data_IF_101563348001
#
_entry.id   IF_101563348001
#
_cell.length_a   1.000
_cell.length_b   1.000
_cell.length_c   1.000
_cell.angle_alpha   90.00
_cell.angle_beta   90.00
_cell.angle_gamma   90.00
#
_symmetry.space_group_name_H-M   'P 1'
#
loop_
_entity.id
_entity.type
_entity.pdbx_description
1 polymer ?
#
# COMPACT_ATOMS: atom_id res chain seq x y z
N UNK A 1 14.80 5.33 -27.29
CA UNK A 1 14.93 4.74 -26.08
C UNK A 1 14.75 6.37 -24.98
N UNK A 2 14.76 7.52 -25.24
CA UNK A 2 15.03 8.34 -24.61
C UNK A 2 13.54 8.90 -24.29
N UNK A 3 12.70 8.73 -25.18
CA UNK A 3 11.23 8.82 -25.05
C UNK A 3 10.42 7.88 -23.78
N UNK A 4 11.20 6.56 -23.08
CA UNK A 4 10.40 5.50 -22.84
C UNK A 4 10.73 6.02 -21.03
N UNK A 5 12.11 5.98 -21.01
CA UNK A 5 12.37 6.67 -19.22
C UNK A 5 11.07 7.76 -18.90
N UNK A 6 10.94 8.65 -19.96
CA UNK A 6 10.01 9.73 -19.39
C UNK A 6 8.47 9.42 -19.55
N UNK A 7 8.01 8.25 -20.03
CA UNK A 7 6.37 7.84 -19.70
C UNK A 7 6.30 7.62 -18.74
N UNK A 8 7.30 7.02 -17.93
CA UNK A 8 7.01 5.90 -16.76
C UNK A 8 7.49 7.01 -15.40
N UNK A 9 8.63 7.55 -15.20
CA UNK A 9 8.64 9.22 -14.56
C UNK A 9 7.71 9.45 -14.36
N UNK A 10 7.19 10.29 -15.74
CA UNK A 10 5.80 10.39 -15.73
C UNK A 10 4.33 9.76 -15.01
N UNK A 11 3.97 8.40 -15.05
CA UNK A 11 3.97 7.81 -14.06
C UNK A 11 3.75 7.73 -13.11
N UNK A 12 5.16 7.42 -12.73
CA UNK A 12 5.03 8.00 -11.12
C UNK A 12 5.09 9.10 -10.19
N UNK A 13 4.91 10.03 -11.06
CA UNK A 13 4.69 11.71 -11.30
C UNK A 13 3.39 11.84 -11.06
N UNK A 14 2.52 11.32 -12.15
CA UNK A 14 0.80 11.19 -12.26
C UNK A 14 0.50 10.36 -10.90
N UNK A 15 0.75 9.68 -10.37
CA UNK A 15 0.39 8.90 -8.94
C UNK A 15 0.20 9.64 -7.92
N UNK A 16 1.75 10.37 -8.23
CA UNK A 16 1.97 11.11 -7.45
C UNK A 16 1.01 12.59 -7.34
N UNK A 17 0.45 12.97 -8.16
CA UNK A 17 -0.28 14.11 -8.59
C UNK A 17 -1.32 13.43 -8.12
N UNK A 18 -1.92 12.50 -8.74
CA UNK A 18 -3.24 11.70 -8.49
C UNK A 18 -3.64 11.60 -6.81
N UNK A 19 -2.67 11.41 -6.10
CA UNK A 19 -2.99 11.13 -4.96
C UNK A 19 -3.12 12.51 -3.98
N UNK A 20 -2.10 13.31 -4.57
CA UNK A 20 -2.06 14.65 -3.80
C UNK A 20 -4.04 15.27 -4.58
N UNK A 21 -4.48 14.85 -5.55
CA UNK A 21 -5.66 15.25 -6.22
C UNK A 21 -6.75 14.83 -5.05
N UNK A 22 -6.41 13.50 -4.79
CA UNK A 22 -7.51 12.63 -4.07
C UNK A 22 -8.70 13.44 -2.67
N UNK A 23 -7.88 14.49 -1.91
CA UNK A 23 -8.52 15.20 -1.13
C UNK A 23 -9.23 16.19 -1.64
N UNK A 24 -9.05 16.87 -2.73
CA UNK A 24 -9.47 18.22 -3.28
C UNK A 24 -10.82 17.75 -4.42
N UNK A 25 -10.25 16.14 -4.78
CA UNK A 25 -11.55 15.97 -5.52
C UNK A 25 -13.11 15.50 -4.72
N UNK A 26 -12.55 14.58 -3.66
CA UNK A 26 -13.34 14.01 -2.81
C UNK A 26 -14.42 15.17 -2.14
N UNK A 27 -13.90 16.14 -2.19
CA UNK A 27 -14.41 17.80 -1.03
C UNK A 27 -14.96 18.24 -2.48
N UNK A 28 -14.50 18.14 -3.70
CA UNK A 28 -15.33 18.81 -4.98
C UNK A 28 -16.76 17.36 -4.89
N UNK A 29 -16.66 16.42 -4.85
CA UNK A 29 -17.60 15.23 -4.88
C UNK A 29 -18.75 15.39 -3.60
N UNK A 30 -18.22 16.19 -2.46
CA UNK A 30 -19.24 16.10 -0.92
C UNK A 30 -20.42 16.48 -1.63
N UNK A 31 -20.69 17.82 -1.90
CA UNK A 31 -22.06 18.14 -2.59
C UNK A 31 -22.97 17.64 -3.63
N UNK A 32 -22.27 16.37 -4.01
CA UNK A 32 -23.20 15.76 -5.04
C UNK A 32 -24.06 14.74 -4.09
N UNK A 33 -24.04 14.46 -2.88
CA UNK A 33 -25.04 13.10 -2.31
C UNK A 33 -23.99 11.60 -2.46
N UNK A 34 -22.94 11.76 -3.68
CA UNK A 34 -21.88 10.85 -3.66
C UNK A 34 -21.72 10.39 -2.03
N UNK A 35 -21.71 8.86 -1.63
CA UNK A 35 -20.98 8.65 -0.56
C UNK A 35 -19.51 8.56 -0.92
N UNK A 36 -18.77 9.57 -0.97
CA UNK A 36 -17.51 9.94 -0.46
C UNK A 36 -16.62 9.85 0.51
N UNK A 37 -17.27 9.81 1.29
CA UNK A 37 -17.06 8.78 2.72
C UNK A 37 -16.17 10.18 3.52
N UNK A 38 -16.76 9.63 4.75
CA UNK A 38 -16.32 10.66 5.86
C UNK A 38 -15.22 11.48 6.47
N UNK A 39 -15.10 12.21 7.00
CA UNK A 39 -13.59 12.88 7.94
C UNK A 39 -13.02 12.17 8.14
N UNK A 40 -11.77 12.73 7.78
CA UNK A 40 -9.81 11.74 8.13
C UNK A 40 -9.42 11.34 6.98
N UNK A 41 -10.22 11.47 6.01
CA UNK A 41 -9.12 10.90 4.30
C UNK A 41 -9.77 9.58 4.56
N UNK A 42 -10.13 8.49 5.20
CA UNK A 42 -10.41 7.41 5.71
C UNK A 42 -11.89 6.84 5.04
N UNK A 43 -13.01 7.61 5.48
CA UNK A 43 -14.42 7.15 5.09
C UNK A 43 -14.49 7.19 3.52
N UNK A 44 -13.91 7.93 3.01
CA UNK A 44 -14.45 7.83 1.35
C UNK A 44 -13.58 6.83 0.78
N UNK A 45 -12.77 5.88 1.46
CA UNK A 45 -12.54 4.47 1.29
C UNK A 45 -13.02 3.42 1.82
N UNK A 46 -13.89 3.04 2.34
CA UNK A 46 -14.30 2.24 3.30
C UNK A 46 -16.03 1.98 3.61
N UNK A 47 -16.48 2.98 2.50
CA UNK A 47 -18.24 3.15 2.75
C UNK A 47 -18.41 4.11 4.31
N UNK A 48 -17.82 4.64 5.02
CA UNK A 48 -18.11 4.56 6.42
C UNK A 48 -18.48 6.62 6.63
N UNK A 49 -19.28 6.84 7.38
CA UNK A 49 -19.60 8.26 7.68
C UNK A 49 -20.57 8.09 9.15
N UNK A 50 -20.22 9.06 9.75
CA UNK A 50 -20.85 9.65 11.11
C UNK A 50 -22.36 8.95 11.16
N UNK A 51 -22.87 8.99 12.67
CA UNK A 51 -24.07 8.37 12.80
C UNK A 51 -25.47 9.10 11.99
N UNK A 52 -25.25 10.70 12.35
CA UNK A 52 -26.50 11.58 11.62
C UNK A 52 -26.46 11.49 10.47
N UNK A 53 -25.64 10.42 9.41
CA UNK A 53 -25.52 10.16 8.29
C UNK A 53 -26.69 9.30 7.63
N UNK A 54 -26.75 8.26 8.78
CA UNK A 54 -27.71 7.01 8.42
C UNK A 54 -29.00 7.35 8.04
N UNK A 55 -29.60 7.06 6.37
CA UNK A 55 -31.15 6.99 5.96
C UNK A 55 -31.71 5.66 6.19
N UNK A 56 -30.75 4.44 6.73
CA UNK A 56 -31.43 3.09 7.14
C UNK A 56 -30.99 2.99 8.35
N UNK A 57 -31.69 2.27 8.70
CA UNK A 57 -31.12 1.29 10.34
C UNK A 57 -30.24 -0.09 9.40
N UNK A 58 -30.39 -0.15 8.66
CA UNK A 58 -28.94 -1.12 8.43
C UNK A 58 -27.93 -0.78 8.18
N UNK A 59 -26.68 -1.19 8.99
CA UNK A 59 -25.12 -0.44 8.57
C UNK A 59 -25.62 0.59 9.87
N UNK A 60 -26.31 0.53 10.44
CA UNK A 60 -25.94 1.92 11.56
C UNK A 60 -25.26 0.70 12.84
N UNK A 61 -24.01 1.75 13.33
CA UNK A 61 -23.52 1.35 14.27
C UNK A 61 -23.93 2.76 15.38
N UNK A 62 -23.61 2.28 16.70
CA UNK A 62 -23.34 3.57 17.96
C UNK A 62 -22.88 4.78 17.47
N UNK A 63 -21.50 4.55 16.51
CA UNK A 63 -20.53 5.82 16.34
C UNK A 63 -20.61 5.91 14.97
N UNK A 64 -21.10 4.67 13.82
CA UNK A 64 -21.00 4.94 12.06
C UNK A 64 -22.13 4.46 11.48
N UNK A 65 -21.87 4.99 10.77
CA UNK A 65 -22.80 4.45 9.30
C UNK A 65 -22.13 4.03 8.04
N UNK A 66 -22.56 2.62 7.81
CA UNK A 66 -21.97 1.74 6.41
C UNK A 66 -22.88 2.36 5.27
N UNK A 67 -22.08 2.81 4.44
CA UNK A 67 -23.08 2.66 3.28
C UNK A 67 -22.85 1.66 2.10
N UNK A 68 -23.78 1.12 1.35
CA UNK A 68 -23.32 0.03 0.02
C UNK A 68 -22.17 0.71 -0.77
N UNK A 69 -21.36 -0.16 -0.90
CA UNK A 69 -20.68 0.29 -2.18
C UNK A 69 -20.64 0.41 -3.75
N UNK A 70 -20.38 0.53 -4.49
CA UNK A 70 -20.20 0.65 -5.92
C UNK A 70 -20.26 -0.31 -6.26
N UNK A 71 -19.04 -1.13 -5.69
CA UNK A 71 -18.75 -2.90 -6.59
C UNK A 71 -17.82 -3.55 -5.10
N UNK A 72 -18.39 -4.66 -5.07
CA UNK A 72 -18.59 -5.68 -3.43
C UNK A 72 -17.62 -4.78 -2.73
N UNK A 73 -18.20 -3.90 -1.99
CA UNK A 73 -18.11 -3.44 -0.91
C UNK A 73 -17.03 -2.02 -1.18
N UNK A 74 -16.29 -1.89 -2.41
CA UNK A 74 -15.56 -1.07 -2.41
C UNK A 74 -16.51 0.26 -3.02
N UNK A 75 -15.83 1.82 -2.44
CA UNK A 75 -16.04 3.08 -2.95
C UNK A 75 -15.82 3.37 -4.54
N UNK A 76 -16.64 4.15 -5.44
CA UNK A 76 -15.82 4.61 -6.23
C UNK A 76 -14.08 4.69 -6.34
N UNK A 77 -14.31 5.37 -5.42
CA UNK A 77 -12.78 6.37 -4.90
C UNK A 77 -12.17 5.39 -4.82
N UNK A 78 -12.06 4.60 -3.78
CA UNK A 78 -11.31 3.29 -3.33
C UNK A 78 -10.97 2.35 -4.70
N UNK A 79 -11.76 2.37 -5.44
CA UNK A 79 -11.56 1.34 -6.82
C UNK A 79 -10.14 2.46 -8.01
N UNK A 80 -10.82 4.08 -7.63
CA UNK A 80 -10.18 5.12 -9.01
C UNK A 80 -8.40 5.21 -8.06
N UNK A 81 -8.55 4.95 -6.71
CA UNK A 81 -7.46 5.02 -6.13
C UNK A 81 -6.75 4.15 -5.97
N UNK A 82 -6.71 2.72 -5.97
CA UNK A 82 -6.04 1.46 -6.27
C UNK A 82 -5.78 1.29 -7.61
N UNK A 83 -6.58 1.22 -8.47
CA UNK A 83 -6.59 1.24 -9.94
C UNK A 83 -5.02 2.14 -10.35
N UNK A 84 -4.77 3.48 -9.80
CA UNK A 84 -4.00 4.14 -10.13
C UNK A 84 -2.85 4.19 -9.83
N UNK A 85 -3.12 3.58 -8.10
CA UNK A 85 -1.72 2.96 -7.06
C UNK A 85 -1.06 1.85 -8.04
N UNK A 86 -1.85 1.08 -8.41
CA UNK A 86 -1.35 -0.29 -9.69
C UNK A 86 -0.97 -0.16 -10.97
N UNK A 87 -1.42 1.01 -11.72
CA UNK A 87 -1.10 1.44 -13.26
C UNK A 87 0.61 1.11 -13.43
N UNK A 88 1.23 1.51 -12.81
CA UNK A 88 2.57 1.79 -13.49
C UNK A 88 3.32 0.49 -13.40
N UNK A 89 2.91 -0.43 -12.32
CA UNK A 89 3.03 -1.69 -12.42
C UNK A 89 2.92 -2.75 -13.60
N UNK A 90 1.88 -2.89 -13.13
CA UNK A 90 0.70 -3.56 -14.62
C UNK A 90 0.87 -2.91 -15.87
N UNK A 91 0.77 -1.65 -16.25
CA UNK A 91 1.37 -1.18 -17.47
C UNK A 91 3.21 -1.73 -17.92
N UNK A 92 3.72 -1.44 -17.06
CA UNK A 92 5.30 -1.58 -17.22
C UNK A 92 5.39 -3.16 -17.34
N UNK A 93 4.87 -4.68 -16.05
CA UNK A 93 4.62 -5.41 -16.74
C UNK A 93 4.00 -5.96 -17.99
N UNK A 94 2.85 -5.70 -18.21
CA UNK A 94 2.25 -5.88 -19.61
C UNK A 94 3.05 -5.30 -20.85
N UNK A 95 3.28 -4.10 -20.89
CA UNK A 95 4.70 -3.88 -21.37
C UNK A 95 5.75 -4.80 -22.16
N UNK A 96 6.16 -5.26 -20.75
CA UNK A 96 7.61 -6.54 -20.30
C UNK A 96 7.19 -7.41 -21.45
N UNK A 97 5.70 -8.10 -21.02
CA UNK A 97 5.24 -9.38 -21.55
C UNK A 97 5.25 -9.30 -22.97
N UNK A 98 4.29 -7.92 -23.74
CA UNK A 98 4.33 -8.04 -25.24
C UNK A 98 5.64 -7.44 -26.09
N UNK A 99 6.74 -7.49 -25.49
CA UNK A 99 7.88 -7.14 -26.41
C UNK A 99 8.44 -8.25 -26.59
N UNK A 100 8.41 -8.93 -27.46
CA UNK A 100 9.21 -9.85 -28.37
C UNK A 100 10.96 -10.21 -28.57
N UNK A 101 11.48 -9.04 -28.45
CA UNK A 101 12.51 -8.76 -28.42
C UNK A 101 13.43 -9.49 -27.02
N UNK A 102 14.82 -10.15 -26.87
CA UNK A 102 15.29 -10.27 -25.86
C UNK A 102 15.64 -9.93 -25.24
N UNK A 103 14.89 -8.58 -24.59
CA UNK A 103 15.56 -7.59 -23.87
C UNK A 103 15.53 -8.39 -22.69
N UNK A 104 16.93 -9.12 -22.53
CA UNK A 104 17.77 -8.84 -21.54
C UNK A 104 17.84 -7.58 -21.51
N UNK A 105 16.66 -6.91 -20.49
CA UNK A 105 17.09 -5.93 -19.62
C UNK A 105 18.41 -6.39 -18.80
N UNK A 106 19.66 -6.48 -19.18
CA UNK A 106 20.81 -6.87 -18.56
C UNK A 106 20.83 -5.28 -17.67
N UNK A 107 21.33 -5.49 -16.46
CA UNK A 107 21.68 -4.36 -15.44
C UNK A 107 22.09 -3.38 -15.99
N UNK A 108 23.44 -3.48 -17.25
CA UNK A 108 24.46 -2.78 -18.19
C UNK A 108 23.43 -2.09 -19.18
N UNK A 109 21.88 -2.49 -19.63
CA UNK A 109 21.59 -1.59 -20.26
C UNK A 109 20.58 -0.72 -19.48
N UNK A 110 19.90 -0.96 -18.46
CA UNK A 110 19.57 -0.14 -17.65
C UNK A 110 20.74 0.92 -16.82
N UNK A 111 21.85 0.66 -16.56
CA UNK A 111 22.63 1.58 -16.08
C UNK A 111 23.52 2.30 -17.18
N UNK A 112 23.43 2.07 -18.42
CA UNK A 112 23.58 2.87 -19.73
C UNK A 112 22.61 4.17 -20.29
N UNK A 113 21.83 3.80 -20.05
CA UNK A 113 20.20 4.46 -20.08
C UNK A 113 20.24 6.09 -18.95
N UNK A 114 20.68 5.14 -17.91
CA UNK A 114 20.47 5.70 -16.23
C UNK A 114 22.18 6.39 -16.16
N UNK A 115 22.86 6.13 -16.52
CA UNK A 115 24.60 6.92 -16.42
C UNK A 115 24.46 8.00 -16.97
N UNK A 116 23.70 8.64 -17.68
CA UNK A 116 23.29 10.10 -17.79
C UNK A 116 22.29 10.69 -16.62
N UNK A 117 21.98 10.31 -15.35
CA UNK A 117 21.15 10.01 -14.76
C UNK A 117 20.97 10.29 -13.08
N UNK A 118 22.08 11.06 -12.58
CA UNK A 118 22.06 11.39 -11.29
C UNK A 118 21.07 12.82 -11.12
N UNK A 119 20.64 13.25 -12.04
CA UNK A 119 19.60 14.17 -12.70
C UNK A 119 18.11 13.94 -12.09
N UNK A 120 18.00 12.48 -13.13
CA UNK A 120 16.62 12.15 -12.81
C UNK A 120 16.62 11.28 -11.54
N UNK A 121 17.09 10.78 -10.82
CA UNK A 121 17.46 10.71 -9.47
C UNK A 121 16.86 11.32 -7.93
N UNK A 122 17.88 12.83 -8.55
CA UNK A 122 17.65 14.11 -7.55
C UNK A 122 16.34 14.61 -7.91
N UNK A 123 15.56 14.13 -9.53
CA UNK A 123 14.26 15.07 -9.98
C UNK A 123 12.86 14.18 -9.26
N UNK A 124 13.24 12.95 -9.09
CA UNK A 124 12.36 11.92 -8.51
C UNK A 124 12.11 12.23 -7.35
N UNK A 125 13.51 12.44 -6.05
CA UNK A 125 13.41 12.54 -5.05
C UNK A 125 12.76 13.70 -4.17
N UNK A 126 13.53 14.66 -5.23
CA UNK A 126 12.66 15.82 -4.86
C UNK A 126 10.69 15.85 -5.13
N UNK A 127 10.41 15.30 -6.14
CA UNK A 127 8.93 15.14 -6.26
C UNK A 127 8.30 14.40 -5.37
N UNK A 128 8.77 13.65 -4.99
CA UNK A 128 8.37 12.79 -3.89
C UNK A 128 8.36 12.97 -2.28
N UNK A 129 9.59 13.78 -2.45
CA UNK A 129 9.52 15.00 -0.96
C UNK A 129 8.21 16.14 -0.81
N UNK A 130 8.69 16.74 -2.36
CA UNK A 130 7.43 17.89 -2.24
C UNK A 130 5.97 17.68 -2.46
N UNK A 131 5.32 16.04 -2.51
CA UNK A 131 4.34 15.67 -2.63
C UNK A 131 4.32 14.78 -1.38
N UNK A 132 5.09 14.30 -0.90
CA UNK A 132 5.21 14.33 0.75
C UNK A 132 4.57 15.33 1.49
N UNK A 133 5.28 16.48 1.61
CA UNK A 133 4.87 17.39 1.96
C UNK A 133 3.36 18.29 1.85
N UNK A 134 2.93 18.10 0.44
CA UNK A 134 1.31 18.34 0.08
C UNK A 134 0.00 17.29 1.23
N UNK A 135 0.97 15.89 0.63
CA UNK A 135 0.25 14.83 1.47
C UNK A 135 0.11 15.19 3.34
N UNK A 136 1.13 16.28 3.52
CA UNK A 136 0.95 16.47 5.28
C UNK A 136 0.06 18.07 5.22
N UNK A 137 0.17 19.20 4.59
CA UNK A 137 0.15 20.26 4.29
C UNK A 137 -1.30 20.24 4.55
N UNK A 138 -2.14 19.90 3.17
CA UNK A 138 -3.31 19.99 3.00
C UNK A 138 -4.12 19.46 3.82
N UNK A 139 -4.05 18.30 4.55
CA UNK A 139 -4.57 17.43 5.35
C UNK A 139 -5.02 18.86 6.90
N UNK A 140 -3.55 18.89 7.12
CA UNK A 140 -3.53 19.87 8.08
C UNK A 140 -3.94 21.07 8.02
N UNK A 141 -3.94 21.78 6.89
CA UNK A 141 -4.91 22.76 7.19
C UNK A 141 -6.14 22.79 6.81
N UNK A 142 -6.90 21.83 6.80
CA UNK A 142 -8.10 20.85 7.20
C UNK A 142 -8.16 20.89 8.36
N UNK A 143 -8.04 20.55 9.18
CA UNK A 143 -7.69 19.80 10.56
C UNK A 143 -7.81 21.04 11.40
N UNK A 144 -6.97 22.19 10.73
CA UNK A 144 -7.06 23.70 11.32
C UNK A 144 -8.19 24.35 11.06
N UNK A 145 -9.09 24.43 9.82
CA UNK A 145 -10.07 24.78 10.19
C UNK A 145 -11.37 24.71 10.95
N UNK A 146 -10.77 23.83 11.61
CA UNK A 146 -12.03 23.22 12.47
C UNK A 146 -11.04 23.90 13.76
N UNK A 147 -12.72 24.73 14.43
CA UNK A 147 -12.15 24.95 15.85
C UNK A 147 -11.85 24.33 16.93
N UNK A 148 -11.95 23.26 16.93
CA UNK A 148 -11.72 22.01 17.87
C UNK A 148 -9.93 21.96 18.02
N UNK A 149 -9.26 21.84 16.79
CA UNK A 149 -8.06 21.56 16.45
C UNK A 149 -6.93 22.60 16.53
N UNK A 150 -7.69 24.10 16.47
CA UNK A 150 -7.48 25.21 17.47
C UNK A 150 -7.52 25.71 18.75
N UNK A 151 -7.93 24.79 19.38
CA UNK A 151 -8.37 25.08 21.12
C UNK A 151 -7.20 24.86 21.58
N UNK A 152 -5.99 24.39 21.24
CA UNK A 152 -4.85 24.65 22.33
C UNK A 152 -3.40 23.76 21.67
N UNK A 153 -2.59 23.60 22.56
CA UNK A 153 -1.10 23.24 22.25
C UNK A 153 -1.55 21.68 21.53
N UNK A 154 -2.27 20.65 22.99
CA UNK A 154 -2.48 19.50 22.53
C UNK A 154 -3.28 19.16 21.78
N UNK A 155 -4.23 20.31 21.42
CA UNK A 155 -5.30 19.65 20.07
C UNK A 155 -4.34 20.03 18.64
N UNK A 156 -3.51 20.95 18.41
CA UNK A 156 -2.77 21.31 16.79
C UNK A 156 -1.86 20.10 17.26
N UNK A 157 -1.22 19.46 18.13
CA UNK A 157 -0.35 18.42 18.24
C UNK A 157 -1.07 17.01 17.83
N UNK A 158 -2.72 16.99 18.29
CA UNK A 158 -3.19 15.59 17.46
C UNK A 158 -3.60 16.10 15.66
N UNK A 159 -3.84 17.54 15.31
CA UNK A 159 -3.87 17.55 13.96
C UNK A 159 -3.08 17.46 13.23
N UNK A 160 -1.68 18.01 13.73
CA UNK A 160 -0.30 17.48 12.99
C UNK A 160 -0.13 16.24 12.74
N UNK A 161 -0.55 15.20 14.01
CA UNK A 161 -0.22 13.53 13.85
C UNK A 161 -1.23 13.20 13.11
N UNK A 162 -2.80 13.69 12.84
CA UNK A 162 -3.45 12.89 12.01
C UNK A 162 -2.97 13.38 10.53
N UNK A 163 -2.38 14.41 10.34
CA UNK A 163 -2.14 15.24 9.09
C UNK A 163 -0.65 14.41 8.29
N UNK A 164 0.28 14.05 9.81
CA UNK A 164 1.27 12.80 9.04
C UNK A 164 0.97 11.34 8.77
N UNK A 165 -0.55 11.07 9.19
CA UNK A 165 -0.64 9.80 8.52
C UNK A 165 -0.88 9.66 7.12
N UNK A 166 -1.32 10.39 6.58
CA UNK A 166 -1.30 10.72 5.44
C UNK A 166 0.26 10.56 4.48
N UNK A 167 1.03 11.48 4.75
CA UNK A 167 2.04 11.18 4.28
C UNK A 167 2.72 9.77 4.57
N UNK A 168 2.68 9.63 6.24
CA UNK A 168 3.08 8.14 6.28
C UNK A 168 3.06 6.90 5.49
N UNK A 169 1.29 6.67 5.32
CA UNK A 169 0.56 6.11 4.62
C UNK A 169 1.09 5.59 3.47
N UNK A 170 1.38 6.72 2.33
CA UNK A 170 1.85 6.53 0.89
C UNK A 170 3.69 5.95 1.31
N UNK A 171 4.35 6.66 2.00
CA UNK A 171 5.64 5.83 1.98
C UNK A 171 6.04 4.40 2.86
N UNK A 172 5.09 4.24 3.63
CA UNK A 172 4.69 2.85 4.19
C UNK A 172 4.12 2.11 2.56
N UNK A 173 3.32 2.01 2.14
CA UNK A 173 2.64 1.36 1.46
C UNK A 173 3.73 1.36 -0.07
N UNK A 174 4.82 2.40 -0.45
CA UNK A 174 5.81 2.45 -1.32
C UNK A 174 7.40 1.22 -1.20
N UNK A 175 7.68 1.24 0.29
CA UNK A 175 8.49 0.68 0.90
C UNK A 175 8.14 -0.77 1.49
N UNK A 176 6.88 -1.20 0.94
CA UNK A 176 5.89 -2.32 1.15
C UNK A 176 6.83 -3.40 -0.20
N UNK A 177 6.55 -2.51 -1.34
CA UNK A 177 6.92 -2.95 -2.54
C UNK A 177 8.32 -3.65 -2.67
N UNK A 178 8.44 -5.21 -2.93
CA UNK A 178 9.77 -5.28 -2.48
C UNK A 178 10.86 -5.52 -3.82
N UNK A 179 12.10 -4.54 -3.10
CA UNK A 179 13.09 -4.65 -3.54
C UNK A 179 13.87 -5.91 -4.38
N UNK A 180 13.02 -6.11 -5.83
CA UNK A 180 13.23 -7.40 -6.82
C UNK A 180 13.47 -7.08 -7.93
N UNK A 181 14.29 -8.25 -8.61
CA UNK A 181 14.37 -8.28 -10.04
C UNK A 181 13.05 -8.14 -10.82
N UNK A 182 11.83 -8.47 -10.99
CA UNK A 182 11.07 -8.39 -10.79
C UNK A 182 10.22 -7.14 -11.16
N UNK A 183 10.57 -6.09 -9.69
CA UNK A 183 9.84 -5.09 -9.76
C UNK A 183 10.82 -3.89 -10.74
N UNK A 184 12.24 -4.12 -10.65
CA UNK A 184 12.86 -2.80 -11.24
C UNK A 184 13.05 -2.44 -12.82
N UNK A 185 12.90 -3.86 -13.79
CA UNK A 185 12.44 -3.17 -15.09
C UNK A 185 10.89 -3.20 -15.33
N UNK A 186 10.18 -3.13 -14.21
CA UNK A 186 8.94 -2.83 -14.35
C UNK A 186 8.52 -1.48 -14.29
N UNK A 187 10.16 -0.77 -13.14
CA UNK A 187 9.99 0.95 -13.39
C UNK A 187 10.81 1.45 -14.05
N UNK A 188 11.23 0.48 -14.88
CA UNK A 188 12.51 1.24 -16.05
C UNK A 188 13.65 1.42 -15.34
N UNK A 189 14.15 1.35 -14.27
CA UNK A 189 15.42 1.60 -13.26
C UNK A 189 15.93 0.40 -12.88
N UNK A 190 17.30 0.57 -12.76
CA UNK A 190 18.21 -0.04 -12.25
C UNK A 190 18.10 -0.64 -10.47
N UNK A 191 18.03 -2.06 -10.41
CA UNK A 191 17.58 -2.40 -8.80
C UNK A 191 18.14 -1.96 -7.93
N UNK A 192 19.66 -1.35 -8.06
CA UNK A 192 20.30 -0.61 -6.69
C UNK A 192 19.92 0.81 -6.55
N UNK A 193 18.77 1.79 -8.23
CA UNK A 193 18.32 2.80 -7.52
C UNK A 193 16.94 2.34 -6.68
N UNK A 194 16.79 1.50 -7.05
CA UNK A 194 15.34 1.46 -5.97
C UNK A 194 15.37 0.78 -4.76
N UNK A 195 16.42 0.48 -4.83
CA UNK A 195 17.56 -0.17 -3.43
C UNK A 195 17.71 1.11 -2.75
N UNK A 196 18.07 2.08 -3.18
CA UNK A 196 18.27 3.60 -2.42
C UNK A 196 17.20 4.32 -2.13
N UNK A 197 16.24 3.96 -3.29
CA UNK A 197 15.00 4.73 -3.09
C UNK A 197 14.13 4.00 -1.92
N UNK A 198 14.31 2.79 -1.65
CA UNK A 198 13.57 1.82 -0.62
C UNK A 198 14.10 2.42 0.69
N UNK A 199 15.63 2.66 1.07
CA UNK A 199 16.08 3.18 2.16
C UNK A 199 15.68 4.11 2.62
N UNK A 200 15.79 5.19 1.47
CA UNK A 200 15.55 6.98 1.86
C UNK A 200 13.86 6.91 2.25
N UNK A 201 13.07 6.72 1.87
CA UNK A 201 11.78 6.38 2.02
C UNK A 201 11.31 5.73 3.43
N UNK A 202 12.08 4.51 3.36
CA UNK A 202 12.11 4.12 4.59
C UNK A 202 12.65 5.04 5.89
N UNK A 203 13.67 5.66 5.78
CA UNK A 203 13.52 6.08 6.70
C UNK A 203 12.87 7.53 7.14
N UNK A 204 11.98 7.89 5.94
CA UNK A 204 11.37 8.82 6.01
C UNK A 204 9.84 8.39 6.54
N UNK A 205 9.41 6.97 6.39
CA UNK A 205 8.54 6.23 6.94
C UNK A 205 8.56 6.63 8.49
N UNK A 206 9.76 5.76 8.91
CA UNK A 206 10.16 6.00 10.36
C UNK A 206 9.68 7.58 10.86
N UNK A 207 10.23 8.58 10.48
CA UNK A 207 10.26 10.04 10.35
C UNK A 207 8.05 10.37 10.90
N UNK A 208 7.55 10.00 9.50
CA UNK A 208 6.05 10.20 9.48
C UNK A 208 5.51 9.28 10.76
N UNK A 209 6.03 8.31 11.03
CA UNK A 209 5.53 7.19 12.03
C UNK A 209 5.73 7.66 13.57
N UNK A 210 7.05 8.26 13.86
CA UNK A 210 7.38 9.00 14.71
C UNK A 210 6.43 10.32 15.19
N UNK A 211 6.25 11.58 14.08
CA UNK A 211 5.07 12.40 14.33
C UNK A 211 3.86 12.06 14.24
N UNK A 212 3.39 11.04 13.90
CA UNK A 212 2.31 10.36 14.23
C UNK A 212 1.99 9.86 15.82
N UNK A 213 2.88 9.08 15.84
CA UNK A 213 2.38 8.02 17.26
C UNK A 213 2.82 9.02 18.38
N UNK A 214 3.82 10.18 18.50
CA UNK A 214 4.11 11.49 19.24
C UNK A 214 2.79 11.95 19.55
N UNK A 215 2.65 12.97 18.23
CA UNK A 215 1.34 13.46 18.63
C UNK A 215 -0.01 12.96 18.94
N UNK A 216 -0.05 11.70 18.59
CA UNK A 216 -1.21 10.96 19.23
C UNK A 216 -1.44 10.46 20.90
N UNK A 217 0.26 10.27 20.65
CA UNK A 217 0.76 10.14 22.73
C UNK A 217 0.40 11.40 23.45
N UNK A 218 0.38 12.49 23.23
CA UNK A 218 0.21 13.65 23.95
C UNK A 218 -0.96 13.72 23.73
N UNK A 219 -2.02 13.43 23.07
CA UNK A 219 -3.47 13.63 22.87
C UNK A 219 -3.90 12.81 23.90
N UNK A 220 -3.23 11.21 23.92
CA UNK A 220 -3.92 10.16 25.02
C UNK A 220 -3.52 10.41 26.13
N UNK A 221 -2.04 10.67 26.71
CA UNK A 221 -1.96 10.98 27.85
C UNK A 221 -3.25 12.93 28.47
N UNK A 222 -3.25 13.28 27.94
CA UNK A 222 -3.66 14.92 27.97
C UNK A 222 -5.19 14.08 28.23
N UNK A 223 -5.56 13.32 27.49
CA UNK A 223 -7.42 12.91 27.78
C UNK A 223 -7.45 11.45 28.48
N UNK A 224 -5.95 11.04 29.16
CA UNK A 224 -6.19 9.70 30.11
C UNK A 224 -6.01 8.58 28.93
N UNK A 225 -5.10 7.94 28.85
CA UNK A 225 -4.38 7.06 27.82
C UNK A 225 -5.15 5.85 28.31
N UNK A 226 -5.92 5.48 29.65
CA UNK A 226 -6.88 4.07 29.75
C UNK A 226 -8.11 4.20 29.26
N UNK A 227 -8.59 5.76 28.88
CA UNK A 227 -9.98 5.75 28.26
C UNK A 227 -9.76 4.76 26.66
N UNK A 228 -8.75 5.27 26.20
CA UNK A 228 -8.41 4.68 24.77
C UNK A 228 -7.70 3.32 24.89
N UNK A 229 -7.65 2.58 25.56
CA UNK A 229 -6.65 1.09 25.47
C UNK A 229 -7.99 0.41 26.25
N UNK A 230 -8.78 0.54 26.86
CA UNK A 230 -9.61 -0.04 27.50
C UNK A 230 -10.80 -1.02 26.52
N UNK A 231 -11.17 -2.40 26.56
CA UNK A 231 -11.71 -3.11 25.59
C UNK A 231 -13.07 -3.63 26.85
N UNK A 232 -13.98 -2.79 27.27
CA UNK A 232 -14.83 -3.45 28.77
C UNK A 232 -16.65 -3.07 28.37
N UNK A 233 -16.61 -2.86 26.80
CA UNK A 233 -17.34 -3.18 26.32
C UNK A 233 -17.35 -3.51 24.56
N UNK A 234 -18.75 -3.75 24.12
CA UNK A 234 -18.52 -4.08 22.64
C UNK A 234 -18.72 -2.29 21.84
N UNK A 235 -18.92 -1.53 22.39
CA UNK A 235 -18.91 -0.21 21.80
C UNK A 235 -18.12 0.52 22.49
N UNK A 236 -16.60 -0.11 23.05
CA UNK A 236 -15.09 0.44 22.76
C UNK A 236 -14.49 -0.28 21.72
N UNK A 237 -15.76 -0.89 20.67
CA UNK A 237 -14.68 -1.45 19.46
C UNK A 237 -13.86 -0.48 18.96
N UNK A 238 -13.72 0.69 18.81
CA UNK A 238 -13.13 1.92 18.18
C UNK A 238 -11.50 2.30 18.69
N UNK A 239 -11.59 1.48 20.13
CA UNK A 239 -10.24 1.38 21.03
C UNK A 239 -9.05 0.47 20.56
N UNK A 240 -9.98 -0.47 19.41
CA UNK A 240 -8.58 -1.29 18.13
C UNK A 240 -8.05 -0.83 17.58
N UNK A 241 -8.56 0.96 16.94
CA UNK A 241 -7.84 1.80 16.04
C UNK A 241 -6.19 1.70 17.37
N UNK A 242 -6.74 2.40 18.17
CA UNK A 242 -5.66 3.21 19.32
C UNK A 242 -4.83 2.21 19.69
N UNK A 243 -5.32 0.67 20.22
CA UNK A 243 -4.61 -0.48 20.30
C UNK A 243 -3.09 -1.02 18.97
N UNK A 244 -3.88 -1.39 18.16
CA UNK A 244 -3.18 -1.46 16.90
C UNK A 244 -2.26 0.04 16.48
N UNK A 245 -2.53 0.67 16.46
CA UNK A 245 -1.93 1.81 16.58
C UNK A 245 -0.54 1.89 17.29
N UNK A 246 -0.55 1.90 18.42
CA UNK A 246 0.49 1.38 19.45
C UNK A 246 1.28 0.43 19.35
N UNK A 247 0.60 -1.38 18.85
CA UNK A 247 1.18 -2.09 18.46
C UNK A 247 2.24 -1.53 17.16
N UNK A 248 1.64 -1.09 16.27
CA UNK A 248 1.85 -0.75 14.74
C UNK A 248 3.11 0.21 15.07
N UNK A 249 3.35 1.61 16.30
CA UNK A 249 4.37 2.04 15.99
C UNK A 249 5.48 1.62 16.83
N UNK A 250 5.52 0.76 17.91
CA UNK A 250 6.17 -0.17 18.33
C UNK A 250 6.64 -1.13 17.56
N UNK A 251 6.26 -1.91 16.93
CA UNK A 251 6.68 -2.67 15.67
C UNK A 251 7.25 -2.09 14.25
N UNK A 252 6.95 -0.83 13.98
CA UNK A 252 7.99 -0.09 13.26
C UNK A 252 9.02 0.49 13.94
N UNK A 253 9.13 1.18 15.32
CA UNK A 253 10.08 1.63 16.27
C UNK A 253 11.47 0.50 15.90
N UNK A 254 10.65 -0.67 16.55
CA UNK A 254 11.67 -2.00 16.48
C UNK A 254 12.36 -2.41 15.67
N UNK A 255 12.02 -2.59 14.14
CA UNK A 255 12.21 -2.62 12.65
C UNK A 255 12.77 -1.44 12.16
N UNK A 256 13.19 0.13 12.94
CA UNK A 256 13.68 0.83 12.21
C UNK A 256 15.24 0.97 12.83
N UNK A 257 15.25 0.45 15.00
CA UNK A 257 15.90 0.27 15.36
C UNK A 257 16.92 -1.55 14.54
N UNK A 258 16.28 -2.18 14.59
CA UNK A 258 16.97 -3.10 13.05
C UNK A 258 17.63 -3.28 12.03
N UNK A 259 17.10 -1.63 11.34
CA UNK A 259 17.66 -1.25 10.17
C UNK A 259 18.57 -0.74 10.56
N UNK A 260 18.73 0.00 11.36
CA UNK A 260 19.90 1.03 12.35
C UNK A 260 21.17 0.35 12.73
N UNK A 261 20.63 -0.74 13.18
CA UNK A 261 21.72 -2.03 13.51
C UNK A 261 21.94 -2.89 12.85
N UNK A 262 22.10 -2.85 11.42
CA UNK A 262 22.26 -3.73 10.31
C UNK A 262 23.53 -4.39 10.37
N UNK A 263 24.42 -3.49 10.93
CA UNK A 263 26.28 -3.84 10.36
C UNK A 263 26.65 -4.42 11.75
N UNK A 264 26.08 -4.47 12.64
CA UNK A 264 26.10 -5.10 13.50
C UNK A 264 26.56 -6.68 13.82
N UNK A 265 27.63 -6.90 14.25
CA UNK A 265 27.84 -8.69 13.49
C UNK A 265 26.93 -9.85 13.98
N UNK A 266 26.41 -9.46 15.18
CA UNK A 266 24.91 -10.36 15.65
C UNK A 266 24.23 -10.62 14.91
N UNK A 267 23.82 -9.60 13.96
CA UNK A 267 22.54 -9.08 13.48
C UNK A 267 22.89 -9.53 11.68
N UNK A 268 24.40 -9.43 11.03
CA UNK A 268 24.56 -8.96 9.93
C UNK A 268 23.84 -10.46 9.05
N UNK A 269 24.29 -11.69 9.79
CA UNK A 269 24.10 -12.92 9.03
C UNK A 269 22.46 -13.40 8.95
N UNK A 270 21.37 -12.57 10.32
CA UNK A 270 20.12 -12.44 10.17
C UNK A 270 19.30 -11.89 9.93
N UNK A 271 19.51 -11.07 9.32
CA UNK A 271 19.58 -9.37 9.11
C UNK A 271 17.82 -9.08 8.50
N UNK A 272 18.31 -9.90 7.04
CA UNK A 272 17.22 -10.32 6.04
C UNK A 272 16.00 -10.61 6.58
N UNK A 273 16.25 -11.77 7.54
CA UNK A 273 15.23 -12.86 7.59
C UNK A 273 14.55 -11.86 9.08
N UNK A 274 14.84 -11.18 9.80
CA UNK A 274 14.48 -10.60 11.21
C UNK A 274 13.56 -9.44 10.48
N UNK A 275 14.55 -8.61 9.30
CA UNK A 275 13.91 -7.23 8.98
C UNK A 275 12.68 -7.45 8.16
N UNK A 276 12.57 -8.52 7.46
CA UNK A 276 11.16 -9.46 6.87
C UNK A 276 10.16 -9.89 7.45
N UNK A 277 10.57 -10.31 8.53
CA UNK A 277 9.56 -10.84 9.41
C UNK A 277 8.71 -9.59 9.98
N UNK A 278 9.69 -8.94 10.58
CA UNK A 278 9.68 -7.31 11.45
C UNK A 278 8.37 -6.24 10.11
N UNK A 279 8.88 -6.18 9.38
CA UNK A 279 8.02 -5.34 7.90
C UNK A 279 6.46 -6.09 7.83
N UNK A 280 6.63 -7.52 7.38
CA UNK A 280 5.14 -8.08 7.61
C UNK A 280 4.45 -7.74 8.70
N UNK A 281 5.19 -8.01 10.04
CA UNK A 281 4.27 -7.36 10.83
C UNK A 281 3.74 -5.96 11.24
N UNK A 282 4.77 -5.55 10.88
CA UNK A 282 4.17 -4.16 10.79
C UNK A 282 3.34 -3.49 10.05
N UNK A 283 3.67 -4.10 8.50
CA UNK A 283 2.39 -3.88 7.54
C UNK A 283 1.22 -4.42 7.47
N UNK A 284 0.90 -5.60 8.40
CA UNK A 284 0.08 -6.14 8.61
C UNK A 284 -0.79 -5.20 10.38
N UNK A 285 0.10 -5.15 11.04
CA UNK A 285 -0.81 -4.26 12.19
C UNK A 285 -1.03 -3.07 11.96
N UNK A 286 -0.36 -2.30 10.58
CA UNK A 286 -0.85 -0.81 9.50
C UNK A 286 -2.18 -1.42 9.16
N UNK A 287 -2.91 -2.56 8.51
CA UNK A 287 -3.64 -3.11 7.86
C UNK A 287 -4.80 -2.71 9.25
N UNK A 288 -4.87 -3.36 10.08
CA UNK A 288 -5.58 -3.49 11.28
C UNK A 288 -6.06 -2.39 12.17
N UNK A 289 -5.07 -1.21 11.88
CA UNK A 289 -4.92 0.30 12.66
C UNK A 289 -5.58 0.86 11.37
N UNK A 290 -5.29 0.56 10.55
CA UNK A 290 -5.77 1.71 9.50
C UNK A 290 -6.18 0.43 8.13
N UNK A 291 -7.85 0.59 8.01
CA UNK A 291 -8.55 -0.63 7.42
C UNK A 291 -8.32 -0.38 5.19
N UNK A 292 -8.24 1.15 5.23
CA UNK A 292 -7.97 1.14 3.75
C UNK A 292 -6.61 0.62 3.29
N UNK A 293 -5.66 0.71 4.39
CA UNK A 293 -4.24 0.43 3.96
C UNK A 293 -4.22 -1.18 3.30
N UNK A 294 -4.51 -1.93 3.23
CA UNK A 294 -4.63 -3.04 2.30
C UNK A 294 -4.94 -2.85 1.12
N UNK A 295 -5.71 -2.02 0.76
CA UNK A 295 -5.92 -1.69 -1.02
C UNK A 295 -4.58 -1.18 -1.42
N UNK A 296 -3.60 -0.45 -0.79
CA UNK A 296 -2.30 0.30 -1.04
C UNK A 296 -1.37 -1.13 -1.15
N UNK A 297 -1.22 -2.28 -0.25
CA UNK A 297 -0.85 -3.52 -0.37
C UNK A 297 -0.67 -4.03 -1.83
N UNK A 298 -2.08 -3.75 -2.29
CA UNK A 298 -1.80 -4.90 -3.37
C UNK A 298 -0.76 -4.90 -4.72
N UNK A 299 0.28 -3.83 -4.98
CA UNK A 299 1.29 -3.97 -5.67
C UNK A 299 2.46 -5.07 -4.87
N UNK A 300 2.57 -5.04 -3.57
CA UNK A 300 3.85 -5.61 -2.83
C UNK A 300 3.03 -7.15 -2.76
N UNK A 301 2.02 -7.60 -2.51
CA UNK A 301 1.59 -8.58 -2.62
C UNK A 301 1.61 -9.18 -3.71
N UNK A 302 0.74 -8.80 -5.37
CA UNK A 302 1.10 -9.24 -6.48
C UNK A 302 2.49 -9.05 -6.76
N UNK A 303 3.75 -8.63 -6.79
CA UNK A 303 4.66 -8.89 -6.62
C UNK A 303 5.72 -10.23 -5.72
N UNK A 304 5.13 -9.86 -4.19
CA UNK A 304 5.82 -10.82 -3.64
C UNK A 304 5.13 -12.68 -4.32
N UNK A 305 3.68 -12.61 -4.34
CA UNK A 305 2.74 -13.94 -4.98
C UNK A 305 3.29 -14.20 -6.50
N UNK A 306 3.71 -13.11 -7.04
CA UNK A 306 4.53 -13.98 -8.07
C UNK A 306 5.73 -14.27 -7.92
N UNK A 307 6.69 -13.70 -7.01
CA UNK A 307 7.65 -14.49 -6.64
C UNK A 307 7.65 -15.95 -6.10
N UNK A 308 6.36 -16.34 -5.68
CA UNK A 308 5.99 -17.62 -4.58
C UNK A 308 5.50 -18.58 -5.62
N UNK A 309 5.21 -18.02 -6.70
CA UNK A 309 4.41 -18.74 -8.10
C UNK A 309 5.49 -18.98 -8.52
N UNK A 310 6.56 -18.51 -8.92
CA UNK A 310 7.81 -18.99 -9.61
C UNK A 310 8.84 -19.85 -8.87
N UNK A 311 8.54 -19.82 -7.76
CA UNK A 311 9.42 -20.97 -6.66
C UNK A 311 8.56 -22.48 -6.97
N UNK A 312 7.35 -22.18 -6.33
CA UNK A 312 6.08 -23.01 -7.03
C UNK A 312 5.91 -23.69 -8.13
N UNK A 313 6.08 -23.04 -9.29
CA UNK A 313 6.29 -23.66 -10.75
C UNK A 313 7.33 -24.31 -10.77
N UNK A 314 8.77 -24.43 -10.30
CA UNK A 314 10.53 -24.36 -10.47
C UNK A 314 10.16 -25.67 -9.66
N UNK A 315 9.37 -25.50 -8.44
CA UNK A 315 9.04 -27.42 -7.74
C UNK A 315 8.90 -28.64 -8.65
N UNK A 316 7.47 -27.71 -9.70
CA UNK A 316 7.04 -29.13 -10.40
C UNK A 316 7.88 -28.75 -11.64
N UNK A 317 9.22 -28.03 -12.00
CA UNK A 317 10.01 -28.82 -12.94
C UNK A 317 9.58 -27.49 -14.25
N UNK A 318 9.15 -26.77 -13.94
CA UNK A 318 8.96 -25.44 -15.01
C UNK A 318 9.49 -24.64 -14.69
N UNK A 319 10.27 -23.76 -15.90
CA UNK A 319 11.06 -22.28 -15.85
C UNK A 319 9.91 -21.78 -16.48
N UNK A 320 9.58 -20.04 -16.22
CA UNK A 320 8.91 -19.54 -17.02
C UNK A 320 9.80 -18.57 -18.16
N UNK A 321 9.54 -18.51 -19.08
CA UNK A 321 10.40 -17.27 -19.87
C UNK A 321 9.86 -16.06 -19.27
N UNK A 322 10.60 -14.44 -19.51
CA UNK A 322 10.44 -13.52 -18.79
C UNK A 322 9.45 -12.75 -19.42
N UNK A 323 8.71 -13.12 -20.59
CA UNK A 323 7.10 -12.17 -21.31
C UNK A 323 5.97 -13.60 -20.28
N UNK A 324 6.32 -14.35 -19.85
CA UNK A 324 5.54 -15.58 -18.31
C UNK A 324 5.83 -14.48 -17.30
N UNK A 325 6.79 -14.62 -16.91
CA UNK A 325 7.05 -13.80 -15.72
C UNK A 325 6.07 -12.51 -15.50
N UNK A 326 6.25 -11.61 -16.70
CA UNK A 326 5.43 -10.53 -16.97
C UNK A 326 3.92 -10.23 -16.72
N UNK A 327 3.48 -11.51 -17.47
CA UNK A 327 2.12 -12.08 -17.49
C UNK A 327 1.91 -12.61 -16.20
N UNK A 328 2.21 -13.34 -15.61
CA UNK A 328 2.03 -13.89 -14.67
C UNK A 328 2.08 -13.05 -13.00
N UNK A 329 2.80 -11.52 -13.30
CA UNK A 329 2.93 -10.57 -12.55
C UNK A 329 1.44 -9.39 -12.64
N UNK A 330 1.10 -9.44 -14.20
CA UNK A 330 -0.08 -8.93 -14.21
C UNK A 330 -1.54 -9.55 -13.94
N UNK A 331 -0.89 -10.72 -14.33
CA UNK A 331 -2.08 -12.13 -13.53
C UNK A 331 -2.93 -11.88 -11.72
N UNK A 332 -0.99 -11.70 -10.98
CA UNK A 332 -1.25 -11.33 -9.99
C UNK A 332 -1.71 -10.25 -9.05
N UNK A 333 -1.69 -9.07 -10.24
CA UNK A 333 -2.82 -8.08 -9.91
C UNK A 333 -4.54 -8.69 -9.63
N UNK A 334 -4.25 -8.97 -10.90
CA UNK A 334 -5.93 -9.71 -11.40
C UNK A 334 -6.13 -10.27 -10.16
N UNK A 335 -5.33 -11.52 -10.14
CA UNK A 335 -5.69 -12.50 -8.71
C UNK A 335 -5.85 -11.70 -7.14
N UNK A 336 -5.12 -10.55 -6.90
CA UNK A 336 -4.73 -10.10 -5.87
C UNK A 336 -6.33 -9.38 -5.47
N UNK A 337 -6.75 -8.07 -6.44
CA UNK A 337 -7.71 -7.71 -6.68
C UNK A 337 -9.21 -8.92 -6.46
N UNK A 338 -9.12 -9.44 -7.04
CA UNK A 338 -10.35 -10.35 -6.71
C UNK A 338 -10.58 -11.06 -5.17
N UNK A 339 -9.11 -11.60 -4.57
CA UNK A 339 -9.20 -12.10 -3.46
C UNK A 339 -9.78 -10.50 -2.60
N UNK A 340 -9.22 -9.86 -2.74
CA UNK A 340 -10.10 -8.58 -2.19
C UNK A 340 -11.23 -8.27 -1.98
N UNK A 341 -11.54 -8.06 -3.23
CA UNK A 341 -13.00 -8.19 -3.90
C UNK A 341 -13.63 -8.83 -2.85
N UNK A 342 -13.45 -10.12 -2.82
CA UNK A 342 -14.01 -11.35 -2.08
C UNK A 342 -14.57 -10.99 -0.49
N UNK A 343 -13.27 -10.68 0.30
CA UNK A 343 -13.39 -10.18 1.46
C UNK A 343 -13.89 -8.94 1.77
N UNK A 344 -13.97 -7.96 1.02
CA UNK A 344 -14.43 -6.58 1.05
C UNK A 344 -15.85 -6.79 0.83
N UNK A 345 -16.49 -7.68 -0.23
CA UNK A 345 -17.70 -8.18 -0.06
C UNK A 345 -18.60 -8.47 0.86
N UNK A 346 -17.66 -9.87 1.61
CA UNK A 346 -17.96 -10.54 2.98
C UNK A 346 -17.94 -9.19 4.41
N UNK A 347 -17.42 -8.38 4.32
CA UNK A 347 -16.70 -7.35 4.98
C UNK A 347 -18.52 -6.42 4.71
N UNK A 348 -18.92 -5.91 3.70
CA UNK A 348 -19.91 -5.11 3.18
C UNK A 348 -21.26 -5.83 3.51
N UNK A 349 -21.06 -6.92 3.50
CA UNK A 349 -22.61 -7.70 4.15
C UNK A 349 -23.04 -7.77 5.50
N UNK A 350 -21.54 -8.18 6.18
CA UNK A 350 -21.31 -8.23 7.86
C UNK A 350 -21.91 -6.50 8.20
N UNK A 351 -21.20 -5.61 7.36
CA UNK A 351 -21.46 -4.21 7.87
C UNK A 351 -22.51 -3.61 8.16
N UNK A 352 -23.42 -4.26 7.24
CA UNK A 352 -25.26 -3.63 6.67
C UNK A 352 -25.86 -4.18 7.54
N UNK A 353 -25.50 -4.92 8.32
CA UNK A 353 -26.20 -5.57 9.06
C UNK A 353 -26.67 -4.46 11.04
N UNK A 354 -28.07 -4.55 11.03
CA UNK A 354 -28.24 -3.77 12.88
C UNK A 354 -27.00 -3.75 13.38
N UNK A 355 -26.65 -3.26 14.54
CA UNK A 355 -25.89 -3.36 15.79
C UNK A 355 -24.53 -4.15 15.66
N UNK A 356 -24.43 -3.69 14.85
CA UNK A 356 -22.81 -4.43 14.32
C UNK A 356 -21.46 -4.25 15.57
N UNK A 357 -21.22 -4.97 16.29
CA UNK A 357 -20.23 -4.60 17.18
C UNK A 357 -18.77 -4.24 16.39
N UNK A 358 -18.02 -3.28 16.83
CA UNK A 358 -16.99 -2.60 15.96
C UNK A 358 -15.69 -3.52 16.54
N UNK A 359 -15.53 -4.23 16.80
CA UNK A 359 -14.80 -5.24 16.84
C UNK A 359 -14.61 -5.70 15.87
N UNK A 360 -15.86 -6.45 15.21
CA UNK A 360 -15.65 -7.44 14.26
C UNK A 360 -15.07 -6.74 12.86
N UNK A 361 -15.31 -5.43 12.42
CA UNK A 361 -14.40 -5.09 11.36
C UNK A 361 -12.82 -5.15 11.52
N UNK A 362 -12.30 -5.60 12.32
CA UNK A 362 -10.92 -5.28 12.25
C UNK A 362 -10.03 -6.85 11.98
N UNK A 363 -11.12 -7.83 11.67
CA UNK A 363 -10.81 -8.87 11.44
C UNK A 363 -10.47 -8.52 9.48
N UNK A 364 -11.60 -8.47 9.08
CA UNK A 364 -11.16 -8.19 7.27
C UNK A 364 -9.69 -7.81 6.63
N UNK A 365 -9.01 -6.43 6.75
CA UNK A 365 -8.16 -6.00 6.41
C UNK A 365 -7.30 -7.35 6.96
N UNK A 366 -6.47 -7.86 7.77
CA UNK A 366 -5.77 -9.16 7.49
C UNK A 366 -6.42 -10.12 6.81
N UNK A 367 -7.85 -10.81 6.95
CA UNK A 367 -8.28 -11.36 6.02
C UNK A 367 -8.13 -11.06 4.72
N UNK A 368 -8.18 -10.21 4.13
CA UNK A 368 -8.27 -9.50 2.64
C UNK A 368 -6.62 -9.55 2.28
N UNK A 369 -6.00 -8.63 2.78
CA UNK A 369 -4.46 -9.72 2.63
C UNK A 369 -4.14 -10.77 2.64
N UNK A 370 -4.46 -11.61 3.18
CA UNK A 370 -4.23 -12.96 2.65
C UNK A 370 -4.63 -13.58 1.58
N UNK A 371 -5.70 -13.34 1.35
CA UNK A 371 -6.83 -13.32 0.40
C UNK A 371 -6.05 -13.54 -1.19
N UNK A 372 -5.60 -11.88 -0.66
CA UNK A 372 -5.23 -10.98 -2.08
C UNK A 372 -3.96 -11.79 -1.88
N UNK A 373 -3.29 -12.53 -1.28
CA UNK A 373 -1.58 -13.23 -1.46
C UNK A 373 -2.10 -14.66 -2.04
N UNK A 374 -3.41 -15.21 -1.52
CA UNK A 374 -3.49 -16.12 -2.09
C UNK A 374 -4.24 -16.85 -3.18
N UNK A 375 -5.07 -15.77 -3.63
CA UNK A 375 -5.62 -15.97 -5.55
C UNK A 375 -4.68 -15.42 -6.35
N UNK A 376 -3.63 -14.28 -5.86
CA UNK A 376 -2.40 -13.93 -6.39
C UNK A 376 -1.78 -14.78 -7.01
N UNK A 377 -0.89 -15.44 -5.87
CA UNK A 377 -0.22 -15.90 -6.16
C UNK A 377 -0.84 -17.52 -6.75
N UNK A 378 -2.32 -17.84 -6.86
CA UNK A 378 -2.47 -19.21 -7.76
C UNK A 378 -2.62 -18.46 -8.85
N UNK A 379 -3.04 -17.36 -9.23
CA UNK A 379 -3.27 -17.21 -10.66
C UNK A 379 -1.93 -16.70 -11.17
N UNK A 380 -1.08 -16.21 -10.73
CA UNK A 380 0.22 -16.52 -11.59
C UNK A 380 1.18 -17.91 -11.24
N UNK A 381 0.65 -18.56 -10.31
CA UNK A 381 1.29 -19.87 -10.52
C UNK A 381 0.58 -20.81 -11.97
N UNK A 382 -0.41 -20.58 -11.92
CA UNK A 382 -1.48 -21.16 -13.12
C UNK A 382 -0.70 -20.79 -14.35
N UNK A 383 -0.26 -19.32 -14.58
CA UNK A 383 0.28 -18.53 -16.18
C UNK A 383 2.04 -19.00 -15.96
N UNK A 384 2.69 -19.41 -14.81
CA UNK A 384 3.96 -19.98 -14.36
C UNK A 384 4.19 -21.38 -15.17
N UNK A 385 3.01 -21.71 -14.80
CA UNK A 385 2.82 -23.69 -14.93
C UNK A 385 2.16 -24.08 -15.85
N UNK A 386 1.49 -23.33 -16.91
CA UNK A 386 0.50 -23.93 -17.47
C UNK A 386 0.75 -23.42 -19.45
N UNK A 387 1.91 -22.69 -19.18
CA UNK A 387 2.40 -22.29 -20.96
C UNK A 387 3.47 -23.62 -21.08
N UNK A 388 3.63 -23.24 -22.67
CA UNK A 388 4.69 -24.25 -23.40
C UNK A 388 6.20 -23.60 -22.83
N UNK A 389 6.64 -24.65 -22.71
CA UNK A 389 8.09 -24.31 -22.06
C UNK A 389 9.44 -23.96 -22.50
N UNK A 390 9.78 -23.42 -21.73
CA UNK A 390 10.84 -22.57 -22.86
C UNK A 390 11.73 -23.33 -22.94
N UNK A 391 12.31 -23.50 -24.20
CA UNK A 391 13.46 -24.42 -25.07
C UNK A 391 14.71 -24.18 -23.89
N UNK A 392 15.03 -25.27 -23.89
CA UNK A 392 16.44 -25.06 -22.87
C UNK A 392 17.16 -24.44 -23.99
N UNK A 393 18.53 -23.54 -23.78
CA UNK A 393 19.22 -22.80 -24.73
C UNK A 393 20.17 -23.39 -25.37
N UNK A 394 20.16 -24.35 -25.23
CA UNK A 394 20.86 -25.62 -26.56
C UNK A 394 20.07 -25.89 -27.46
N UNK A 395 18.70 -26.20 -27.35
CA UNK A 395 17.28 -25.95 -28.51
C UNK A 395 17.45 -24.98 -29.57
N UNK A 396 17.11 -23.74 -29.14
CA UNK A 396 17.26 -22.73 -30.04
C UNK A 396 18.06 -21.97 -30.80
N UNK A 397 19.43 -22.37 -30.99
CA UNK A 397 20.54 -22.30 -31.63
C UNK A 397 20.38 -23.32 -32.85
N UNK A 398 19.28 -24.45 -32.44
CA UNK A 398 19.77 -26.23 -33.79
C UNK A 398 18.28 -25.50 -34.35
N UNK A 399 17.56 -24.53 -34.23
CA UNK A 399 16.24 -24.47 -34.68
C UNK A 399 16.48 -23.03 -35.59
N UNK A 400 17.47 -22.20 -35.56
CA UNK A 400 18.07 -20.85 -36.71
C UNK A 400 18.93 -21.37 -37.33
N UNK A 401 19.25 -22.52 -37.59
CA UNK A 401 20.49 -23.10 -38.64
C UNK A 401 19.46 -24.39 -39.65
#
# INVERSE_FOLDING_TARGET
MAVVSRSLVRALEGMLLLAVLYEPVRQALMPTGLPVGGVGGVGGLVNLDGPQFCTRLSGRSDQYCFFPGVFAGFTAMALIVTGLWCAPLILGAARMAVHKGSVNFTATDATSAFSGSEASDKVWMKAWVFVSWLWFLLPLVQFLWDPFFRSGFVAVACAVSLAAAYALSWHLAFVAIPVSDAVAPCLGVPRSAVFEIHKKVGWWTAVWGAVHAVGQMIWFIDKGLWTYIKLSSPSDGENMLYIFGMVTASLLLIHTLIASLRKQQWLASTFKKVHRLLASLVLLAATVHWWPFVLFLLPAVAVHSCTAAETLAAAVGRSPSAARHSWALVGAFFGGFVGLAVVWSARQTVMSRQDVDMVLPFIFPPLALVAEALSATIVAFLLCAFGPKALPASQGAALMH
#
